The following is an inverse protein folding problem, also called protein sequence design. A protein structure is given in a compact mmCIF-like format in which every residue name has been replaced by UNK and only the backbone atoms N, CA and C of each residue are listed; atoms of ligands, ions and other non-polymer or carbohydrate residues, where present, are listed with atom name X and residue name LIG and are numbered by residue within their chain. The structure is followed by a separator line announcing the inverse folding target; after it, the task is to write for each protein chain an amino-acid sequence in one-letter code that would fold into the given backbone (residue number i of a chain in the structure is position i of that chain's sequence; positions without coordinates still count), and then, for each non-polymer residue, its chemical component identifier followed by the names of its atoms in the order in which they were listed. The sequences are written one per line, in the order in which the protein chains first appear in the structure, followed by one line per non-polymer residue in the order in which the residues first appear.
data_IF_530530265872
#
_entry.id   IF_530530265872
#
_cell.length_a   1.000
_cell.length_b   1.000
_cell.length_c   1.000
_cell.angle_alpha   90.00
_cell.angle_beta   90.00
_cell.angle_gamma   90.00
#
_symmetry.space_group_name_H-M   'P 1'
#
loop_
_entity.id
_entity.type
_entity.pdbx_description
1 polymer ?
#
# COMPACT_ATOMS: atom_id res chain seq x y z
N UNK A 1 -5.14 5.59 14.24
CA UNK A 1 -5.23 5.56 12.59
C UNK A 1 -5.51 4.07 12.78
N UNK A 2 -6.80 3.34 12.73
CA UNK A 2 -6.96 1.66 12.68
C UNK A 2 -5.50 0.82 12.26
N UNK A 3 -5.33 1.12 10.87
CA UNK A 3 -3.88 0.00 10.61
C UNK A 3 -3.03 0.26 11.88
N UNK A 4 -2.74 1.29 11.99
CA UNK A 4 -1.18 1.73 13.00
C UNK A 4 -1.60 0.99 14.19
N UNK A 5 -2.88 1.30 15.01
CA UNK A 5 -3.11 0.95 16.55
C UNK A 5 -3.30 -0.44 15.90
N UNK A 6 -4.00 -1.53 15.09
CA UNK A 6 -3.76 -2.72 15.15
C UNK A 6 -2.57 -3.23 15.25
N UNK A 7 -1.81 -2.79 14.42
CA UNK A 7 -0.03 -3.32 14.32
C UNK A 7 0.45 -3.52 15.99
N UNK A 8 0.40 -2.03 16.64
CA UNK A 8 0.34 -1.81 17.95
C UNK A 8 -0.19 -2.20 18.97
N UNK A 9 -1.18 -2.84 18.50
CA UNK A 9 -2.22 -3.77 19.63
C UNK A 9 -1.47 -4.93 19.63
N UNK A 10 -1.38 -5.86 18.08
CA UNK A 10 -0.72 -6.88 18.55
C UNK A 10 0.65 -7.06 18.79
N UNK A 11 1.37 -5.79 18.02
CA UNK A 11 2.89 -6.18 18.42
C UNK A 11 3.64 -4.61 18.86
N UNK A 12 3.15 -4.68 20.44
CA UNK A 12 3.10 -3.32 21.79
C UNK A 12 5.06 -3.29 21.07
N UNK A 13 5.86 -4.19 20.61
CA UNK A 13 7.58 -4.08 20.96
C UNK A 13 7.72 -3.61 19.25
N UNK A 14 6.75 -3.05 18.10
CA UNK A 14 7.00 -3.01 16.85
C UNK A 14 7.72 -1.71 16.84
N UNK A 15 7.49 -0.25 18.00
CA UNK A 15 8.64 0.64 17.69
C UNK A 15 7.25 2.00 17.10
N UNK A 16 7.81 2.83 16.71
CA UNK A 16 7.11 4.39 16.34
C UNK A 16 6.96 3.82 14.31
N UNK A 17 5.65 4.08 14.44
CA UNK A 17 5.22 4.01 12.77
C UNK A 17 4.18 5.33 12.16
N UNK A 18 5.84 5.32 11.24
CA UNK A 18 5.55 6.15 10.18
C UNK A 18 4.41 6.39 9.20
N UNK A 19 3.46 7.05 8.77
CA UNK A 19 2.31 6.90 7.87
C UNK A 19 2.46 8.09 6.83
N UNK A 20 2.72 7.61 5.03
CA UNK A 20 3.25 9.02 4.43
C UNK A 20 1.63 8.98 3.18
N UNK A 21 0.97 9.47 3.61
CA UNK A 21 -0.26 9.74 2.76
C UNK A 21 -0.01 10.09 0.86
N UNK A 22 0.18 8.98 0.33
CA UNK A 22 0.36 9.40 -0.94
C UNK A 22 -1.15 10.06 -1.58
N UNK A 23 -2.38 9.12 -1.28
CA UNK A 23 -3.42 8.64 -2.46
C UNK A 23 -4.04 10.59 -3.16
N UNK A 24 -4.13 10.07 -4.12
CA UNK A 24 -4.82 10.62 -4.66
C UNK A 24 -6.31 10.69 -5.52
N UNK A 25 -7.78 11.23 -5.06
CA UNK A 25 -8.84 11.10 -5.83
C UNK A 25 -9.36 10.87 -6.73
N UNK A 26 -9.95 10.68 -7.65
CA UNK A 26 -10.27 10.52 -8.79
C UNK A 26 -9.47 10.55 -10.09
N UNK A 27 -8.28 9.49 -9.47
CA UNK A 27 -6.84 9.13 -10.59
C UNK A 27 -7.68 7.46 -11.02
N UNK A 28 -7.01 7.58 -12.26
CA UNK A 28 -7.28 6.08 -12.93
C UNK A 28 -5.50 5.73 -12.49
N UNK A 29 -5.22 5.18 -13.09
CA UNK A 29 -3.88 3.90 -12.85
C UNK A 29 -2.76 4.71 -13.76
N UNK A 30 -3.33 5.19 -15.05
CA UNK A 30 -2.57 6.32 -15.63
C UNK A 30 -1.67 7.13 -15.06
N UNK A 31 -2.01 7.81 -14.00
CA UNK A 31 -1.65 8.93 -13.35
C UNK A 31 -0.74 8.31 -12.30
N UNK A 32 -0.34 7.18 -12.17
CA UNK A 32 0.92 6.42 -11.33
C UNK A 32 1.79 5.96 -11.85
N UNK A 33 1.84 6.24 -13.21
CA UNK A 33 3.05 6.06 -14.19
C UNK A 33 4.18 7.15 -13.75
N UNK A 34 5.51 5.94 -13.84
CA UNK A 34 6.78 7.48 -13.71
C UNK A 34 6.74 8.48 -14.41
N UNK A 35 7.15 9.42 -14.27
CA UNK A 35 7.14 10.92 -14.69
C UNK A 35 5.71 11.85 -14.59
N UNK A 36 4.38 11.05 -14.07
CA UNK A 36 3.71 11.77 -14.09
C UNK A 36 3.18 12.30 -12.35
N UNK A 37 2.82 13.13 -11.85
CA UNK A 37 2.68 13.84 -10.74
C UNK A 37 2.14 13.24 -9.64
N UNK A 38 1.12 12.34 -10.01
CA UNK A 38 1.18 11.58 -8.28
C UNK A 38 2.22 10.53 -8.01
N UNK A 39 2.61 9.60 -9.28
CA UNK A 39 3.64 9.02 -9.04
C UNK A 39 4.92 10.07 -8.27
N UNK A 40 5.47 10.94 -8.87
CA UNK A 40 6.51 11.58 -8.38
C UNK A 40 6.15 12.38 -7.45
N UNK A 41 5.05 12.49 -6.65
CA UNK A 41 4.91 13.24 -5.57
C UNK A 41 5.00 11.87 -4.51
N UNK A 42 4.62 10.69 -4.79
CA UNK A 42 4.84 9.84 -4.10
C UNK A 42 6.63 9.32 -3.63
N UNK A 43 7.25 9.26 -4.68
CA UNK A 43 8.47 9.09 -4.48
C UNK A 43 9.03 10.27 -3.92
N UNK A 44 8.97 11.05 -4.21
CA UNK A 44 9.61 12.22 -3.26
C UNK A 44 9.24 12.36 -1.90
N UNK A 45 7.84 12.27 -1.14
CA UNK A 45 7.26 12.07 0.05
C UNK A 45 8.03 10.83 0.33
N UNK A 46 8.28 9.95 -0.35
CA UNK A 46 8.58 8.38 0.37
C UNK A 46 10.30 8.92 0.97
N UNK A 47 10.98 9.71 -0.25
CA UNK A 47 12.14 9.51 -0.01
C UNK A 47 12.81 10.75 1.09
N UNK A 48 11.80 12.01 0.95
CA UNK A 48 11.79 12.60 2.22
C UNK A 48 11.41 12.01 3.72
N UNK A 49 10.52 10.72 3.95
CA UNK A 49 10.42 10.41 4.81
C UNK A 49 11.45 9.24 5.30
N UNK A 50 12.37 8.88 4.34
CA UNK A 50 13.51 7.66 4.89
C UNK A 50 14.74 8.65 5.42
N UNK A 51 14.59 9.97 5.33
CA UNK A 51 15.92 10.75 5.73
C UNK A 51 16.23 10.73 6.88
N UNK A 52 15.16 10.68 7.58
CA UNK A 52 15.75 10.59 9.33
C UNK A 52 15.61 8.70 9.72
N UNK A 53 16.18 8.01 8.74
CA UNK A 53 16.76 6.98 9.44
C UNK A 53 15.46 5.83 9.27
N UNK A 54 14.36 6.51 8.35
CA UNK A 54 12.73 5.48 8.37
C UNK A 54 13.32 4.68 7.39
N UNK A 55 12.80 3.41 7.51
CA UNK A 55 12.58 1.86 6.92
C UNK A 55 11.23 1.83 6.01
N UNK A 56 10.89 1.29 4.83
CA UNK A 56 9.86 1.33 3.73
C UNK A 56 9.77 -0.13 4.83
N UNK A 57 8.09 -0.29 5.07
CA UNK A 57 7.91 -1.58 5.57
C UNK A 57 6.92 -2.21 5.03
N UNK A 58 6.00 -1.40 4.06
CA UNK A 58 4.83 -2.11 3.12
C UNK A 58 4.67 -0.71 2.46
N UNK A 59 3.99 -0.65 1.12
CA UNK A 59 3.03 0.75 0.50
C UNK A 59 1.77 -0.02 1.00
N UNK A 60 0.61 0.79 1.53
CA UNK A 60 -0.31 -0.12 0.86
C UNK A 60 -1.72 0.78 -0.03
N UNK A 61 -1.90 -0.47 -0.96
CA UNK A 61 -2.49 0.28 -2.45
C UNK A 61 -4.09 -0.15 -1.99
N UNK A 62 -4.97 0.70 -2.19
CA UNK A 62 -6.49 0.54 -2.71
C UNK A 62 -6.77 1.72 -4.02
N UNK A 63 -6.77 1.83 -4.76
CA UNK A 63 -7.16 2.17 -5.87
C UNK A 63 -7.80 1.26 -6.82
N UNK A 64 -8.65 1.84 -7.92
CA UNK A 64 -8.99 1.15 -9.35
C UNK A 64 -10.26 1.78 -9.65
N UNK A 65 -11.29 2.40 -8.73
CA UNK A 65 -12.36 3.28 -9.41
C UNK A 65 -12.03 3.89 -10.41
N UNK A 66 -11.29 4.52 -10.83
CA UNK A 66 -10.76 5.38 -11.87
C UNK A 66 -10.60 4.74 -13.63
N UNK A 67 -10.29 3.51 -12.82
CA UNK A 67 -9.91 2.58 -14.05
C UNK A 67 -11.33 1.76 -14.67
N UNK A 68 -12.27 1.30 -13.70
CA UNK A 68 -13.65 0.67 -13.75
C UNK A 68 -14.63 1.55 -15.10
N UNK A 69 -14.01 2.70 -15.71
CA UNK A 69 -14.69 3.80 -16.19
C UNK A 69 -14.72 3.49 -17.35
N UNK A 70 -13.75 2.81 -17.98
CA UNK A 70 -13.04 2.67 -19.18
C UNK A 70 -11.96 1.63 -19.89
N UNK A 71 -12.98 1.13 -20.78
CA UNK A 71 -12.23 -0.55 -21.49
C UNK A 71 -10.38 -0.46 -21.29
N UNK A 72 -10.13 0.65 -21.82
CA UNK A 72 -9.17 1.18 -21.94
C UNK A 72 -7.70 1.04 -20.26
N UNK A 73 -8.55 1.18 -19.71
CA UNK A 73 -8.05 1.33 -18.25
C UNK A 73 -8.09 -0.10 -17.94
N UNK A 74 -9.46 -0.58 -17.75
CA UNK A 74 -9.73 -1.91 -17.32
C UNK A 74 -8.91 -3.34 -18.09
N UNK A 75 -8.50 -3.42 -19.02
CA UNK A 75 -7.74 -4.01 -19.62
C UNK A 75 -6.68 -3.50 -19.60
N UNK A 76 -6.27 -3.01 -19.73
CA UNK A 76 -4.66 -2.40 -19.31
C UNK A 76 -4.00 -2.39 -17.27
N UNK A 77 -4.81 -2.45 -16.46
CA UNK A 77 -4.88 -2.58 -15.14
C UNK A 77 -3.53 -2.99 -14.57
N UNK A 78 -3.49 -4.36 -15.05
CA UNK A 78 -2.69 -5.51 -14.41
C UNK A 78 -1.62 -5.20 -14.81
N UNK A 79 -1.11 -4.97 -16.26
CA UNK A 79 0.20 -4.30 -16.46
C UNK A 79 1.00 -3.18 -16.12
N UNK A 80 -0.42 -2.11 -16.15
CA UNK A 80 0.15 -0.83 -15.30
C UNK A 80 0.64 -1.07 -14.01
N UNK A 81 -0.10 -2.12 -13.36
CA UNK A 81 0.22 -1.83 -11.70
C UNK A 81 1.36 -2.83 -11.61
N UNK A 82 2.08 -3.61 -11.95
CA UNK A 82 2.98 -4.46 -12.35
C UNK A 82 4.22 -4.04 -12.41
N UNK A 83 3.71 -2.98 -13.65
CA UNK A 83 4.72 -1.60 -14.36
C UNK A 83 5.13 -0.93 -12.93
N UNK A 84 4.31 -0.31 -12.41
CA UNK A 84 4.15 1.08 -11.34
C UNK A 84 4.70 0.39 -10.28
N UNK A 85 4.62 -0.87 -10.07
CA UNK A 85 5.07 -2.04 -8.34
C UNK A 85 6.72 -1.65 -8.69
N UNK A 86 6.94 -2.42 -10.36
CA UNK A 86 8.40 -2.66 -10.52
C UNK A 86 9.34 -1.11 -10.03
N UNK A 87 8.84 -0.17 -11.18
CA UNK A 87 9.51 1.27 -11.08
C UNK A 87 9.61 1.82 -9.55
N UNK A 88 8.58 1.98 -8.69
CA UNK A 88 8.44 2.29 -7.44
C UNK A 88 9.48 1.49 -6.48
N UNK A 89 9.33 0.13 -6.77
CA UNK A 89 10.72 -0.75 -6.10
C UNK A 89 12.06 -0.18 -6.83
N UNK A 90 12.51 0.27 -7.91
CA UNK A 90 13.41 0.58 -8.29
C UNK A 90 13.77 1.83 -7.78
N UNK A 91 13.15 2.97 -7.88
CA UNK A 91 13.21 4.24 -7.27
C UNK A 91 13.65 4.21 -5.80
N UNK A 92 13.15 3.52 -5.21
CA UNK A 92 13.01 3.62 -3.62
C UNK A 92 13.70 2.42 -3.44
N UNK A 93 15.19 1.83 -4.36
CA UNK A 93 16.03 0.85 -4.31
C UNK A 93 15.64 0.06 -2.88
N UNK A 94 14.19 -0.67 -3.45
CA UNK A 94 13.62 -1.37 -2.29
C UNK A 94 13.54 -2.58 -3.17
N UNK A 95 14.07 -3.46 -3.75
CA UNK A 95 13.54 -4.82 -4.45
C UNK A 95 12.55 -5.70 -4.13
N UNK A 96 12.30 -5.39 -2.52
CA UNK A 96 11.17 -6.86 -1.89
C UNK A 96 10.25 -6.24 -1.17
N UNK A 97 9.68 -4.47 -1.48
CA UNK A 97 9.34 -4.12 -0.43
C UNK A 97 7.72 -4.91 -0.67
N UNK A 98 7.38 -4.95 0.61
CA UNK A 98 5.92 -5.52 0.37
C UNK A 98 4.96 -4.05 -0.24
N UNK A 99 3.63 -4.95 -0.93
CA UNK A 99 2.59 -4.24 -1.47
C UNK A 99 1.56 -4.95 -0.97
N UNK A 100 0.72 -4.29 0.21
CA UNK A 100 -0.85 -4.65 0.34
C UNK A 100 -1.59 -4.12 -0.67
N UNK A 101 -2.32 -4.75 -0.99
CA UNK A 101 -3.44 -4.41 -2.38
C UNK A 101 -5.06 -5.11 -1.63
N UNK A 102 -5.64 -4.12 -1.83
CA UNK A 102 -6.84 -3.95 -1.44
C UNK A 102 -7.83 -4.41 -2.72
N UNK A 103 -8.35 -5.29 -3.02
CA UNK A 103 -9.20 -5.66 -4.09
C UNK A 103 -10.24 -5.12 -3.96
N UNK A 104 -11.09 -4.14 -5.01
CA UNK A 104 -11.71 -3.17 -4.76
C UNK A 104 -13.60 -3.92 -4.28
N UNK A 105 -14.47 -3.28 -3.44
CA UNK A 105 -15.87 -3.72 -3.36
C UNK A 105 -16.18 -2.74 -4.73
N UNK A 106 -17.92 -3.37 -4.93
CA UNK A 106 -18.71 -2.75 -5.96
C UNK A 106 -18.85 -1.52 -5.73
N UNK A 107 -18.59 -0.75 -6.01
CA UNK A 107 -19.42 0.71 -6.44
C UNK A 107 -20.79 0.58 -7.07
N UNK A 108 -21.48 1.79 -6.07
CA UNK A 108 -23.05 1.81 -6.66
C UNK A 108 -23.25 2.72 -7.26
N UNK A 109 -24.29 3.12 -7.82
CA UNK A 109 -24.86 4.16 -8.68
C UNK A 109 -24.43 5.37 -7.97
N UNK A 110 -23.89 6.28 -8.64
CA UNK A 110 -23.73 7.11 -10.00
C UNK A 110 -22.70 6.29 -10.07
N UNK A 111 -21.85 5.37 -9.52
CA UNK A 111 -20.20 5.37 -9.80
C UNK A 111 -20.07 3.71 -10.37
N UNK A 112 -21.40 3.25 -10.57
CA UNK A 112 -21.39 1.92 -11.05
C UNK A 112 -20.27 1.99 -12.30
N UNK A 113 -19.84 1.39 -12.91
CA UNK A 113 -18.34 1.42 -13.87
C UNK A 113 -18.86 -0.18 -14.67
N UNK A 114 -18.98 -0.06 -15.97
CA UNK A 114 -18.93 -1.37 -16.68
C UNK A 114 -17.85 -2.59 -16.20
N UNK A 115 -17.14 -1.69 -16.04
CA UNK A 115 -15.86 -2.86 -16.60
C UNK A 115 -15.06 -3.22 -14.76
N UNK A 116 -16.09 -3.18 -13.98
CA UNK A 116 -15.62 -3.34 -12.34
C UNK A 116 -15.23 -4.58 -12.50
N UNK A 117 -15.75 -5.97 -12.59
CA UNK A 117 -15.52 -7.16 -13.01
C UNK A 117 -13.79 -7.57 -13.38
N UNK A 118 -13.37 -6.69 -14.83
CA UNK A 118 -12.29 -6.95 -15.11
C UNK A 118 -11.34 -6.10 -14.15
N UNK A 119 -11.37 -5.20 -13.57
CA UNK A 119 -10.39 -4.41 -12.88
C UNK A 119 -9.87 -5.39 -11.50
N UNK A 120 -11.33 -6.02 -11.31
CA UNK A 120 -11.29 -7.06 -9.43
C UNK A 120 -10.53 -8.22 -10.12
N UNK A 121 -10.47 -8.92 -11.54
CA UNK A 121 -10.30 -9.71 -11.82
C UNK A 121 -8.59 -9.72 -12.27
N UNK A 122 -8.08 -8.39 -12.48
CA UNK A 122 -6.99 -7.81 -12.45
C UNK A 122 -6.64 -7.75 -11.34
N UNK A 123 -6.87 -7.41 -10.38
CA UNK A 123 -6.29 -7.07 -9.21
C UNK A 123 -5.92 -8.56 -8.75
N UNK A 124 -7.04 -9.38 -8.69
CA UNK A 124 -6.33 -10.42 -8.22
C UNK A 124 -5.54 -11.59 -8.97
N UNK A 125 -5.83 -11.22 -10.25
CA UNK A 125 -4.99 -12.12 -11.63
C UNK A 125 -3.30 -11.45 -11.21
N UNK A 126 -3.09 -10.55 -10.71
CA UNK A 126 -1.56 -9.74 -10.41
C UNK A 126 -0.96 -10.58 -9.61
N UNK A 127 0.20 -10.97 -10.68
CA UNK A 127 1.16 -12.14 -10.55
C UNK A 127 2.67 -11.51 -10.15
N UNK A 128 3.11 -11.02 -9.11
CA UNK A 128 4.46 -10.24 -8.96
C UNK A 128 4.69 -10.86 -7.33
N UNK A 129 6.29 -10.98 -6.76
CA UNK A 129 6.57 -11.44 -5.53
C UNK A 129 6.24 -10.02 -4.76
N UNK A 130 6.07 -10.77 -3.02
CA UNK A 130 5.98 -9.54 -2.51
C UNK A 130 4.74 -8.95 -2.37
N UNK A 131 3.18 -9.58 -3.38
CA UNK A 131 1.93 -8.34 -2.96
C UNK A 131 1.40 -9.52 -2.64
N UNK A 132 0.53 -9.01 -1.56
CA UNK A 132 -0.58 -9.52 -0.29
C UNK A 132 -1.80 -8.98 -1.39
N UNK A 133 -2.52 -9.73 -1.91
CA UNK A 133 -4.24 -9.36 -1.71
C UNK A 133 -4.99 -9.56 -0.94
N UNK A 134 -5.76 -8.85 -0.40
CA UNK A 134 -7.30 -9.25 0.58
C UNK A 134 -8.65 -8.38 -0.41
N UNK A 135 -9.47 -9.13 -0.37
CA UNK A 135 -10.54 -8.71 -0.65
C UNK A 135 -11.69 -7.62 -0.29
N UNK A 136 -11.94 -6.39 -0.33
CA UNK A 136 -12.52 -5.91 0.46
C UNK A 136 -13.95 -5.95 0.04
N UNK A 137 -14.53 -6.87 -1.07
CA UNK A 137 -15.81 -6.91 -1.20
C UNK A 137 -16.67 -7.26 -0.11
N UNK A 138 -17.61 -6.54 0.51
CA UNK A 138 -18.72 -6.22 1.31
C UNK A 138 -18.65 -5.40 2.35
N UNK A 139 -17.66 -5.04 2.42
CA UNK A 139 -17.19 -3.65 3.20
C UNK A 139 -18.38 -2.16 2.97
N UNK A 140 -18.93 -2.13 3.75
CA UNK A 140 -20.55 -0.74 3.52
C UNK A 140 -19.85 0.69 2.62
N UNK A 141 -20.12 0.53 1.68
CA UNK A 141 -20.17 1.84 0.91
C UNK A 141 -21.17 2.68 1.50
N UNK A 142 -20.93 3.94 1.48
CA UNK A 142 -21.31 5.69 2.01
C UNK A 142 -22.56 5.42 1.01
N UNK A 143 -23.07 6.67 1.04
CA UNK A 143 -24.24 7.07 0.33
C UNK A 143 -24.35 7.51 -1.11
N UNK A 144 -22.85 8.11 -1.13
CA UNK A 144 -22.56 8.76 -2.52
C UNK A 144 -22.32 7.58 -3.27
N UNK A 145 -21.87 5.91 -2.93
CA UNK A 145 -21.99 4.95 -3.81
C UNK A 145 -20.45 4.82 -4.50
N UNK A 146 -19.33 5.12 -3.63
CA UNK A 146 -18.29 5.12 -4.43
C UNK A 146 -17.49 5.33 -3.08
N UNK A 147 -17.58 5.96 -1.99
CA UNK A 147 -16.76 6.03 -0.88
C UNK A 147 -17.29 4.69 0.46
N UNK A 148 -16.09 4.12 0.86
CA UNK A 148 -16.47 3.21 2.19
C UNK A 148 -17.17 4.22 3.08
N UNK A 149 -17.89 4.06 4.20
CA UNK A 149 -18.53 4.32 5.02
C UNK A 149 -17.21 4.26 6.57
N UNK A 150 -16.79 5.45 7.07
CA UNK A 150 -16.42 5.79 8.29
C UNK A 150 -15.89 3.80 9.31
N UNK A 151 -16.80 3.21 9.58
CA UNK A 151 -16.92 1.89 10.08
C UNK A 151 -16.05 0.79 9.11
N UNK A 152 -17.00 0.89 7.59
CA UNK A 152 -16.27 0.27 6.92
C UNK A 152 -14.52 0.64 6.78
N UNK A 153 -13.74 1.68 6.69
CA UNK A 153 -12.68 1.96 6.80
C UNK A 153 -11.74 1.80 7.88
N UNK A 154 -12.68 1.53 9.02
CA UNK A 154 -11.80 0.78 10.00
C UNK A 154 -11.34 -0.48 9.94
N UNK A 155 -12.76 -1.15 9.45
CA UNK A 155 -12.28 -2.31 9.32
C UNK A 155 -11.44 -2.70 8.05
N UNK A 156 -11.30 -1.72 6.98
CA UNK A 156 -10.54 -1.84 5.77
C UNK A 156 -8.79 -2.07 6.59
N UNK A 157 -8.78 -0.85 7.57
CA UNK A 157 -7.25 -0.41 8.02
C UNK A 157 -6.90 -1.89 8.64
N UNK A 158 -7.77 -2.59 9.25
CA UNK A 158 -7.19 -3.85 9.51
C UNK A 158 -7.64 -4.86 9.24
N UNK A 159 -7.79 -4.96 8.21
CA UNK A 159 -7.53 -5.81 7.06
C UNK A 159 -6.57 -5.80 6.55
N UNK A 160 -5.65 -4.62 6.38
CA UNK A 160 -4.38 -4.13 5.88
C UNK A 160 -3.37 -4.43 6.78
N UNK A 161 -3.80 -4.05 8.08
CA UNK A 161 -2.72 -4.45 9.25
C UNK A 161 -2.78 -6.10 9.68
N UNK A 162 -3.61 -6.72 9.43
CA UNK A 162 -3.44 -8.22 9.13
C UNK A 162 -2.71 -9.05 7.95
N UNK A 163 -3.01 -8.64 7.16
CA UNK A 163 -1.76 -8.72 5.62
C UNK A 163 -0.59 -8.34 6.20
N UNK A 164 0.18 -7.19 6.69
CA UNK A 164 1.18 -6.58 7.17
C UNK A 164 1.64 -7.67 8.26
N UNK A 165 1.05 -8.44 8.84
CA UNK A 165 1.36 -9.02 9.83
C UNK A 165 1.98 -10.38 9.62
N UNK A 166 1.07 -10.86 8.10
CA UNK A 166 1.49 -12.20 7.61
C UNK A 166 2.75 -12.21 7.11
N UNK A 167 3.06 -10.88 7.14
CA UNK A 167 4.55 -11.19 5.83
C UNK A 167 5.64 -12.30 7.10
N UNK A 168 6.20 -12.88 6.16
CA UNK A 168 7.38 -14.14 6.85
C UNK A 168 8.01 -13.14 7.59
N UNK A 169 8.64 -12.06 7.08
CA UNK A 169 9.53 -10.97 7.93
C UNK A 169 8.97 -10.35 8.93
N UNK A 170 7.98 -10.33 9.19
CA UNK A 170 7.46 -9.50 10.40
C UNK A 170 8.02 -10.32 11.97
N UNK A 171 7.76 -11.90 11.32
CA UNK A 171 8.55 -12.02 12.79
C UNK A 171 10.38 -12.70 12.54
N UNK A 172 11.16 -11.82 11.71
CA UNK A 172 12.44 -11.55 12.21
C UNK A 172 12.82 -10.55 13.37
N UNK A 173 12.72 -10.60 14.39
CA UNK A 173 13.36 -9.99 15.38
C UNK A 173 14.83 -9.79 15.14
N UNK A 174 14.81 -8.75 14.10
CA UNK A 174 16.27 -8.40 14.65
C UNK A 174 17.17 -8.75 15.77
N UNK A 175 17.77 -9.77 15.58
CA UNK A 175 18.68 -10.13 17.21
C UNK A 175 19.62 -8.47 16.47
N UNK A 176 19.43 -7.26 17.85
CA UNK A 176 19.85 -6.34 17.87
C UNK A 176 21.18 -7.13 18.24
N UNK A 177 22.45 -7.24 17.69
CA UNK A 177 23.75 -7.23 17.81
C UNK A 177 24.58 -6.40 18.83
N UNK A 178 24.41 -6.35 19.92
CA UNK A 178 25.10 -5.52 21.05
C UNK A 178 26.58 -5.32 20.89
N UNK A 179 27.34 -5.38 20.07
CA UNK A 179 28.61 -5.08 19.54
C UNK A 179 29.10 -3.98 18.44
N UNK A 180 28.60 -2.92 19.11
CA UNK A 180 29.48 -1.54 19.26
C UNK A 180 29.07 -0.57 20.15
N UNK A 181 29.70 -1.06 21.41
CA UNK A 181 30.26 -0.04 22.71
C UNK A 181 31.73 -0.73 22.33
N UNK A 182 33.00 -0.03 21.91
CA UNK A 182 33.60 1.29 22.56
C UNK A 182 34.52 1.99 21.60
N UNK A 183 34.66 3.21 21.37
CA UNK A 183 36.01 3.75 21.12
C UNK A 183 36.96 3.52 22.32
N UNK A 184 38.00 2.88 22.43
CA UNK A 184 39.09 2.83 22.84
C UNK A 184 39.79 3.69 22.32
N UNK A 185 39.85 5.29 22.88
CA UNK A 185 41.16 5.85 22.96
C UNK A 185 40.75 7.10 24.27
N UNK A 186 41.84 8.06 24.33
CA UNK A 186 41.84 8.75 26.12
C UNK A 186 42.03 8.15 27.08
N UNK A 187 43.14 7.67 27.90
CA UNK A 187 44.71 8.46 28.18
C UNK A 187 45.88 7.90 28.02
N UNK A 188 46.99 8.79 27.64
CA UNK A 188 48.34 8.85 27.87
C UNK A 188 48.45 8.47 29.07
#
# INVERSE_FOLDING_TARGET
MAFANEILKKDSEFGVIGLVPCARGGTGLYRWRRGSYAYDDLIKRAKLAEKNGGNFRALLWYHGEGDIRTKNGSSSYKSNFEKFVHDLRSDLHSPNLPILLAVLPYPKKPFEGPYIEEVRAAQLGINISNVIKFDAKGLEMGSDGIHLTTPAQVQLGRMFAHAFLSLKNFRSRTTFSFYKFFPSNIFS
#
